data_IF_393757757398
#
_entry.id   IF_393757757398
#
_cell.length_a   1.000
_cell.length_b   1.000
_cell.length_c   1.000
_cell.angle_alpha   90.00
_cell.angle_beta   90.00
_cell.angle_gamma   90.00
#
_symmetry.space_group_name_H-M   'P 1'
#
loop_
_entity.id
_entity.type
_entity.pdbx_description
1 polymer ?
#
# COMPACT_ATOMS: atom_id res chain seq x y z
N UNK A 1 15.50 -5.60 4.34
CA UNK A 1 14.28 -5.65 5.29
C UNK A 1 13.79 -5.07 6.21
N UNK A 2 15.35 -3.72 6.38
CA UNK A 2 14.70 -2.54 7.48
C UNK A 2 13.93 -1.88 6.33
N UNK A 3 13.66 -1.42 4.86
CA UNK A 3 13.39 -0.44 4.31
C UNK A 3 11.33 -1.27 3.96
N UNK A 4 11.52 -2.42 4.02
CA UNK A 4 10.08 -2.82 3.75
C UNK A 4 8.98 -2.62 5.02
N UNK A 5 9.97 -2.90 5.87
CA UNK A 5 9.23 -2.93 7.22
C UNK A 5 8.62 -1.55 7.27
N UNK A 6 9.69 -0.19 7.39
CA UNK A 6 9.11 0.62 7.09
C UNK A 6 7.71 1.54 6.77
N UNK A 7 7.73 0.63 5.07
CA UNK A 7 6.63 0.80 4.38
C UNK A 7 5.50 0.28 4.89
N UNK A 8 5.51 -0.80 5.58
CA UNK A 8 3.85 -1.48 5.98
C UNK A 8 3.89 -0.77 7.00
N UNK A 9 4.94 -0.71 8.37
CA UNK A 9 4.23 0.53 9.18
C UNK A 9 3.97 1.65 8.83
N UNK A 10 4.30 2.63 7.90
CA UNK A 10 3.20 3.82 7.35
C UNK A 10 2.02 3.21 6.32
N UNK A 11 2.08 1.96 5.90
CA UNK A 11 0.82 1.77 5.33
C UNK A 11 -0.15 1.38 6.30
N UNK A 12 -0.21 0.63 7.15
CA UNK A 12 -0.63 0.62 8.77
C UNK A 12 -1.58 1.44 9.37
N UNK A 13 -0.67 2.77 8.72
CA UNK A 13 -1.09 3.83 9.63
C UNK A 13 -2.02 4.95 8.69
N UNK A 14 -2.43 4.36 7.74
CA UNK A 14 -3.43 5.21 6.82
C UNK A 14 -4.90 4.78 7.21
N UNK A 15 -5.75 5.43 7.36
CA UNK A 15 -7.17 5.22 7.40
C UNK A 15 -7.72 4.86 6.56
N UNK A 16 -8.28 3.52 6.43
CA UNK A 16 -9.01 2.88 5.10
C UNK A 16 -8.05 1.62 4.64
N UNK A 17 -6.76 1.40 4.99
CA UNK A 17 -5.77 0.37 4.96
C UNK A 17 -6.18 -0.55 5.93
N UNK A 18 -6.61 -1.72 5.35
CA UNK A 18 -7.33 -3.09 6.12
C UNK A 18 -6.00 -3.91 6.30
N UNK A 19 -5.19 -4.30 5.46
CA UNK A 19 -3.94 -5.14 6.19
C UNK A 19 -2.40 -3.94 5.18
N UNK A 20 -1.24 -4.73 5.72
CA UNK A 20 -0.47 -4.24 4.80
C UNK A 20 0.71 -5.50 5.27
N UNK A 21 1.71 -5.87 4.34
CA UNK A 21 2.35 -7.14 4.81
C UNK A 21 3.59 -7.58 3.73
N UNK A 22 4.34 -7.75 3.82
CA UNK A 22 5.97 -7.76 3.21
C UNK A 22 5.42 -9.20 2.17
N UNK A 23 5.77 -9.42 0.46
CA UNK A 23 5.72 -10.18 -0.37
C UNK A 23 7.08 -10.53 -1.11
N UNK A 24 6.95 -11.78 -1.30
CA UNK A 24 7.87 -12.30 -2.45
C UNK A 24 7.61 -12.03 -4.14
N UNK A 25 8.31 -11.88 -4.57
CA UNK A 25 7.86 -11.17 -6.29
C UNK A 25 8.33 -10.28 -6.97
N UNK A 26 7.72 -9.51 -7.92
CA UNK A 26 8.01 -8.36 -8.46
C UNK A 26 7.29 -7.23 -7.41
N UNK A 27 6.55 -7.40 -6.40
CA UNK A 27 6.39 -6.60 -5.48
C UNK A 27 6.95 -6.96 -4.17
N UNK A 28 7.62 -5.67 -3.51
CA UNK A 28 8.22 -5.66 -1.44
C UNK A 28 6.87 -5.98 -1.15
N UNK A 29 5.95 -4.84 -1.43
CA UNK A 29 4.85 -5.20 -0.43
C UNK A 29 3.68 -4.95 -0.78
N UNK A 30 2.13 -5.47 -0.12
CA UNK A 30 0.99 -5.62 -0.17
C UNK A 30 0.72 -4.48 0.26
N UNK A 31 -0.41 -3.74 0.14
CA UNK A 31 -1.78 -3.33 0.48
C UNK A 31 -3.11 -3.67 0.47
N UNK A 32 -3.94 -3.71 1.43
CA UNK A 32 -5.19 -3.95 1.00
C UNK A 32 -5.86 -2.96 1.74
N UNK A 33 -7.39 -2.64 1.09
CA UNK A 33 -8.53 -1.82 0.97
C UNK A 33 -9.35 -2.29 0.92
N UNK A 34 -10.62 -1.67 1.87
CA UNK A 34 -11.90 -2.63 1.23
C UNK A 34 -13.08 -1.50 1.51
N UNK A 35 -13.32 -1.40 0.14
CA UNK A 35 -15.01 -0.29 0.66
C UNK A 35 -14.60 1.44 0.79
N UNK A 36 -13.48 1.41 -0.33
CA UNK A 36 -13.27 2.67 -0.44
C UNK A 36 -13.82 3.39 -1.74
N UNK A 37 -14.06 4.90 -2.17
CA UNK A 37 -13.88 5.45 -2.89
C UNK A 37 -12.47 5.88 -3.80
N UNK A 38 -12.72 5.89 -5.27
CA UNK A 38 -11.32 6.38 -5.62
C UNK A 38 -10.56 7.46 -5.24
N UNK A 39 -10.97 8.36 -5.00
CA UNK A 39 -10.23 9.41 -4.07
C UNK A 39 -9.52 9.21 -2.88
N UNK A 40 -10.06 8.05 -2.14
CA UNK A 40 -9.71 7.58 -0.78
C UNK A 40 -8.35 6.53 -1.51
N UNK A 41 -8.76 5.86 -2.17
CA UNK A 41 -7.30 4.51 -2.84
C UNK A 41 -6.36 5.42 -3.48
N UNK A 42 -6.62 6.87 -4.26
CA UNK A 42 -5.30 7.77 -4.65
C UNK A 42 -4.58 8.03 -3.39
N UNK A 43 -5.15 8.74 -2.87
CA UNK A 43 -4.97 9.36 -1.25
C UNK A 43 -4.01 8.20 -0.77
N UNK A 44 -4.21 7.12 -0.44
CA UNK A 44 -3.29 6.28 0.54
C UNK A 44 -2.55 5.82 -0.79
N UNK A 45 -2.50 5.27 -2.16
CA UNK A 45 -1.07 4.95 -3.24
C UNK A 45 -0.02 5.95 -2.71
N UNK A 46 -0.61 7.33 -3.11
CA UNK A 46 0.73 8.18 -3.24
C UNK A 46 0.75 9.21 -1.95
N UNK A 47 0.37 8.34 -0.87
CA UNK A 47 1.06 8.61 0.42
C UNK A 47 2.50 7.26 0.56
N UNK A 48 2.03 6.46 0.04
CA UNK A 48 2.75 5.38 -0.03
C UNK A 48 4.09 5.80 -1.12
N UNK A 49 3.27 6.10 -2.20
CA UNK A 49 4.60 6.73 -3.18
C UNK A 49 5.66 7.63 -2.70
N UNK A 50 4.86 8.39 -1.80
CA UNK A 50 6.21 9.40 -1.47
C UNK A 50 6.89 8.99 -0.29
N UNK A 51 6.74 8.07 -0.08
CA UNK A 51 7.63 7.51 1.17
C UNK A 51 8.95 7.17 0.42
N UNK A 52 10.22 7.53 1.64
CA UNK A 52 11.64 7.37 1.38
C UNK A 52 11.74 5.68 0.92
N UNK A 53 12.27 5.39 -0.12
CA UNK A 53 12.79 4.48 -0.85
C UNK A 53 11.55 3.36 -1.45
N UNK A 54 10.16 3.96 -1.74
CA UNK A 54 9.29 3.56 -2.68
C UNK A 54 9.55 4.15 -4.01
N UNK A 55 9.70 3.16 -4.78
CA UNK A 55 10.14 2.82 -6.35
C UNK A 55 8.75 3.46 -7.25
N UNK A 56 7.99 2.94 -6.97
CA UNK A 56 6.74 2.59 -7.53
C UNK A 56 5.63 2.13 -6.51
N UNK A 57 4.22 2.39 -7.40
CA UNK A 57 2.94 2.50 -6.54
C UNK A 57 1.96 1.70 -7.83
N UNK A 58 1.56 0.37 -7.67
CA UNK A 58 0.47 -0.18 -8.53
C UNK A 58 -0.89 -0.41 -7.49
N UNK A 59 -1.94 0.22 -7.91
CA UNK A 59 -3.63 0.20 -7.72
C UNK A 59 -4.08 -0.49 -8.60
N UNK A 60 -4.47 -1.79 -7.84
CA UNK A 60 -5.55 -2.65 -8.66
C UNK A 60 -7.12 -2.21 -7.54
N UNK A 61 -7.76 -2.14 -8.72
CA UNK A 61 -8.78 -1.64 -8.51
C UNK A 61 -10.24 -3.02 -8.64
N UNK A 62 -10.83 -3.74 -8.06
CA UNK A 62 -11.57 -4.22 -8.23
C UNK A 62 -11.47 -5.49 -8.37
N UNK A 63 -9.87 -5.97 -7.81
CA UNK A 63 -9.63 -7.13 -7.80
C UNK A 63 -10.68 -8.52 -7.33
N UNK A 64 -10.66 -9.44 -8.07
CA UNK A 64 -11.51 -10.70 -7.08
C UNK A 64 -10.70 -11.48 -5.68
N UNK A 65 -11.95 -11.27 -5.24
CA UNK A 65 -11.37 -12.02 -3.69
C UNK A 65 -12.24 -13.17 -3.66
#
# INVERSE_FOLDING_TARGET
MLKTRKIVDLAKKQAGVKDAFPVHGRWDVAVRTDDLDLERIAEIGMNIYKADGVEIVETLVGYPS
#
